data_IF_015671420260
#
_entry.id   IF_015671420260
#
_cell.length_a   1.000
_cell.length_b   1.000
_cell.length_c   1.000
_cell.angle_alpha   90.00
_cell.angle_beta   90.00
_cell.angle_gamma   90.00
#
_symmetry.space_group_name_H-M   'P 1'
#
loop_
_entity.id
_entity.type
_entity.pdbx_description
1 polymer ?
#
# COMPACT_ATOMS: atom_id res chain seq x y z
N UNK A 1 4.66 47.22 -38.40
CA UNK A 1 4.22 46.09 -38.77
C UNK A 1 5.62 45.32 -39.27
N UNK A 2 5.41 43.71 -38.26
CA UNK A 2 4.75 43.61 -37.29
C UNK A 2 5.76 42.44 -36.32
N UNK A 3 5.40 42.85 -34.98
CA UNK A 3 6.14 41.90 -34.41
C UNK A 3 5.02 40.12 -34.15
N UNK A 4 5.86 39.38 -34.62
CA UNK A 4 5.59 38.09 -33.93
C UNK A 4 5.28 37.68 -32.35
N UNK A 5 4.19 38.18 -31.96
CA UNK A 5 3.76 37.42 -31.14
C UNK A 5 2.68 36.34 -31.30
N UNK A 6 3.13 35.28 -30.25
CA UNK A 6 1.57 34.23 -30.01
C UNK A 6 1.53 32.99 -30.88
N UNK A 7 2.64 31.95 -30.95
CA UNK A 7 2.04 30.53 -30.96
C UNK A 7 2.28 29.60 -29.75
N UNK A 8 1.68 30.32 -28.66
CA UNK A 8 1.65 30.17 -27.45
C UNK A 8 0.02 29.67 -27.04
N UNK A 9 -0.71 29.25 -27.87
CA UNK A 9 -2.44 28.66 -27.64
C UNK A 9 -3.08 27.35 -28.47
N UNK A 10 -2.57 26.56 -27.48
CA UNK A 10 -3.23 25.01 -26.69
C UNK A 10 -2.85 25.24 -25.46
N UNK A 11 -3.35 25.83 -25.13
CA UNK A 11 -3.73 25.11 -23.34
C UNK A 11 -5.07 24.75 -23.46
N UNK A 12 -4.93 23.30 -23.22
CA UNK A 12 -6.61 22.54 -23.50
C UNK A 12 -6.91 22.91 -22.53
N UNK A 13 -8.17 23.21 -22.47
CA UNK A 13 -8.83 23.42 -21.11
C UNK A 13 -9.33 22.14 -20.76
N UNK A 14 -8.96 21.28 -19.98
CA UNK A 14 -9.45 20.37 -19.40
C UNK A 14 -10.18 21.13 -17.95
N UNK A 15 -11.80 20.82 -18.24
CA UNK A 15 -12.62 21.29 -17.16
C UNK A 15 -12.11 20.91 -15.66
N UNK A 16 -11.86 21.94 -15.39
CA UNK A 16 -11.75 22.06 -13.66
C UNK A 16 -12.82 20.92 -12.72
N UNK A 17 -12.28 19.90 -12.05
CA UNK A 17 -13.04 19.39 -11.14
C UNK A 17 -13.68 20.24 -10.00
N UNK A 18 -14.48 21.06 -9.94
CA UNK A 18 -15.94 21.08 -8.84
C UNK A 18 -15.57 20.58 -7.48
N UNK A 19 -14.44 21.07 -6.57
CA UNK A 19 -14.81 20.34 -5.34
C UNK A 19 -15.04 20.86 -4.31
N UNK A 20 -16.56 20.45 -3.98
CA UNK A 20 -17.33 21.01 -3.10
C UNK A 20 -16.92 20.91 -1.69
N UNK A 21 -16.82 21.61 -0.67
CA UNK A 21 -16.09 21.07 0.62
C UNK A 21 -17.58 20.58 1.41
N UNK A 22 -17.84 19.10 1.43
CA UNK A 22 -18.47 18.73 2.64
C UNK A 22 -17.87 18.35 4.31
N UNK A 23 -19.06 19.11 5.03
CA UNK A 23 -18.89 18.43 6.67
C UNK A 23 -18.34 17.19 6.51
N UNK A 24 -18.83 16.25 5.70
CA UNK A 24 -18.78 14.82 6.31
C UNK A 24 -16.99 14.35 5.80
N UNK A 25 -16.24 15.54 4.57
CA UNK A 25 -15.23 14.95 4.26
C UNK A 25 -13.85 15.43 5.64
N UNK A 26 -14.47 16.27 5.87
CA UNK A 26 -13.91 17.08 7.21
C UNK A 26 -13.59 16.29 8.04
N UNK A 27 -15.08 15.85 8.88
CA UNK A 27 -14.57 14.67 9.85
C UNK A 27 -13.73 13.65 10.16
N UNK A 28 -13.39 13.52 8.97
CA UNK A 28 -12.31 11.94 8.85
C UNK A 28 -10.86 12.72 8.91
N UNK A 29 -10.36 13.63 9.28
CA UNK A 29 -8.76 14.91 9.35
C UNK A 29 -8.92 15.62 10.10
N UNK A 30 -8.94 14.84 11.70
CA UNK A 30 -8.72 16.14 12.50
C UNK A 30 -7.03 15.69 13.53
N UNK A 31 -6.11 14.71 12.81
CA UNK A 31 -4.78 14.80 13.76
C UNK A 31 -3.95 13.76 12.22
N UNK A 32 -2.54 13.80 11.98
CA UNK A 32 -2.77 12.99 10.81
C UNK A 32 -1.61 11.39 12.05
N UNK A 33 -1.69 12.09 13.47
CA UNK A 33 -1.22 11.07 14.62
C UNK A 33 -2.46 9.68 14.72
N UNK A 34 -3.37 10.68 14.56
CA UNK A 34 -5.10 10.28 15.31
C UNK A 34 -5.97 9.63 13.75
N UNK A 35 -5.71 9.63 12.54
CA UNK A 35 -6.53 9.83 11.53
C UNK A 35 -7.66 8.47 11.65
N UNK A 36 -8.61 8.54 12.30
CA UNK A 36 -9.66 7.47 12.68
C UNK A 36 -10.05 6.32 12.33
N UNK A 37 -10.18 5.31 14.00
CA UNK A 37 -11.05 4.19 13.94
C UNK A 37 -12.42 4.64 13.86
N UNK A 38 -12.84 5.89 13.68
CA UNK A 38 -13.25 6.41 15.46
C UNK A 38 -12.86 7.79 15.65
N UNK A 39 -11.14 7.81 15.42
CA UNK A 39 -10.47 8.93 16.07
C UNK A 39 -9.39 7.91 17.27
N UNK A 40 -8.29 8.04 16.69
CA UNK A 40 -7.09 7.44 17.59
C UNK A 40 -6.66 5.66 18.27
N UNK A 41 -5.93 5.36 18.42
CA UNK A 41 -5.69 4.05 19.02
C UNK A 41 -5.99 4.62 20.85
N UNK A 42 -6.52 4.42 21.47
CA UNK A 42 -7.20 5.12 22.47
C UNK A 42 -6.71 5.23 23.59
N UNK A 43 -4.91 4.26 23.59
CA UNK A 43 -3.86 4.29 24.35
C UNK A 43 -2.46 4.62 23.65
N UNK A 44 -1.66 5.73 24.03
CA UNK A 44 -0.31 5.30 24.32
C UNK A 44 -0.08 4.51 25.49
N UNK A 45 0.76 2.78 25.38
CA UNK A 45 1.09 2.36 26.60
C UNK A 45 2.84 1.80 26.35
N UNK A 46 3.98 2.50 27.19
CA UNK A 46 5.08 2.38 26.59
C UNK A 46 5.76 1.95 25.24
N UNK A 47 4.83 3.65 24.43
CA UNK A 47 5.39 3.05 23.40
C UNK A 47 4.87 2.88 21.92
N UNK A 48 3.85 1.82 22.90
CA UNK A 48 2.98 1.29 21.99
C UNK A 48 1.90 1.58 21.62
N UNK A 49 1.21 1.03 20.76
CA UNK A 49 -0.43 1.74 19.84
C UNK A 49 -1.24 0.79 20.56
N UNK A 50 -1.99 0.85 21.41
CA UNK A 50 -2.92 0.08 22.14
C UNK A 50 -4.67 0.13 21.40
N UNK A 51 -4.55 -0.89 20.41
CA UNK A 51 -6.35 -0.94 19.60
C UNK A 51 -6.67 -1.66 20.30
N UNK A 52 -7.39 -0.85 20.77
CA UNK A 52 -9.15 -1.34 21.80
C UNK A 52 -10.40 -1.72 20.61
N UNK A 53 -10.81 -2.48 20.25
CA UNK A 53 -12.03 -2.44 19.58
C UNK A 53 -13.34 -2.21 20.43
N UNK A 54 -13.95 -1.33 19.77
CA UNK A 54 -15.56 -0.81 20.66
C UNK A 54 -16.40 -1.39 19.56
N UNK A 55 -17.31 -2.14 20.39
CA UNK A 55 -18.46 -2.98 19.77
C UNK A 55 -19.48 -2.60 18.60
N UNK A 56 -19.58 -0.70 19.23
CA UNK A 56 -20.00 0.22 18.56
C UNK A 56 -19.45 0.60 17.20
N UNK A 57 -18.86 0.45 16.97
CA UNK A 57 -17.66 0.88 15.69
C UNK A 57 -17.62 -0.64 14.12
N UNK A 58 -18.27 -0.01 13.62
CA UNK A 58 -18.69 -0.60 12.16
C UNK A 58 -17.62 -0.57 11.02
N UNK A 59 -17.35 -1.94 11.30
CA UNK A 59 -15.68 -2.48 10.79
C UNK A 59 -16.65 -3.41 9.24
N UNK A 60 -15.93 -3.33 8.48
CA UNK A 60 -15.86 -4.16 7.29
C UNK A 60 -16.42 -5.63 7.82
N UNK A 61 -17.20 -6.46 6.58
CA UNK A 61 -16.62 -7.65 7.16
C UNK A 61 -15.22 -8.12 6.57
N UNK A 62 -14.70 -9.05 7.12
CA UNK A 62 -13.33 -9.59 6.44
C UNK A 62 -13.18 -10.49 5.46
N UNK A 63 -14.64 -11.13 5.32
CA UNK A 63 -14.69 -11.72 4.07
C UNK A 63 -15.37 -11.20 2.61
N UNK A 64 -15.67 -9.81 2.96
CA UNK A 64 -15.96 -8.93 1.93
C UNK A 64 -14.53 -8.17 1.63
N UNK A 65 -13.89 -8.43 0.90
CA UNK A 65 -12.81 -8.03 0.24
C UNK A 65 -13.14 -6.89 -0.14
N UNK A 66 -14.20 -6.53 -0.81
CA UNK A 66 -14.35 -5.15 -1.62
C UNK A 66 -14.85 -4.49 -0.47
N UNK A 67 -15.38 -4.51 0.18
CA UNK A 67 -16.19 -3.67 1.25
C UNK A 67 -14.38 -3.06 2.16
N UNK A 68 -13.93 -4.01 2.66
CA UNK A 68 -12.49 -3.77 3.43
C UNK A 68 -11.16 -2.79 2.48
N UNK A 69 -11.30 -3.41 1.21
CA UNK A 69 -10.65 -2.55 0.18
C UNK A 69 -10.97 -0.75 0.30
N UNK A 70 -12.60 -0.44 -0.22
CA UNK A 70 -13.29 0.51 0.03
C UNK A 70 -13.21 1.33 1.40
N UNK A 71 -12.97 0.59 2.56
CA UNK A 71 -12.68 0.89 3.62
C UNK A 71 -10.71 1.77 3.75
N UNK A 72 -9.92 0.94 3.44
CA UNK A 72 -8.81 1.68 3.17
C UNK A 72 -8.67 2.16 2.02
N UNK A 73 -9.65 3.29 1.34
CA UNK A 73 -9.15 4.06 0.58
C UNK A 73 -9.32 4.10 -0.93
N UNK A 74 -9.27 2.72 -1.74
CA UNK A 74 -9.66 2.84 -2.71
C UNK A 74 -11.10 2.90 -3.47
N UNK A 75 -10.97 3.43 -4.67
CA UNK A 75 -12.06 3.57 -5.35
C UNK A 75 -12.94 2.39 -6.23
N UNK A 76 -14.44 2.07 -6.48
CA UNK A 76 -14.76 0.55 -6.96
C UNK A 76 -13.96 0.64 -8.23
N UNK A 77 -13.95 1.44 -8.90
CA UNK A 77 -13.31 1.33 -10.26
C UNK A 77 -11.55 0.14 -9.67
N UNK A 78 -11.40 1.13 -9.18
CA UNK A 78 -9.40 0.76 -8.74
C UNK A 78 -9.44 -0.89 -8.22
N UNK A 79 -10.66 -0.81 -6.97
CA UNK A 79 -10.78 -2.26 -6.37
C UNK A 79 -10.87 -3.45 -8.06
N UNK A 80 -12.01 -3.11 -8.85
CA UNK A 80 -12.02 -4.17 -9.94
C UNK A 80 -11.10 -4.30 -10.41
N UNK A 81 -9.82 -3.47 -10.99
CA UNK A 81 -9.08 -3.42 -11.87
C UNK A 81 -7.79 -4.37 -10.96
N UNK A 82 -7.61 -4.09 -9.51
CA UNK A 82 -6.67 -4.59 -9.19
C UNK A 82 -6.71 -6.13 -8.92
N UNK A 83 -8.12 -6.77 -8.48
CA UNK A 83 -8.96 -7.78 -8.27
C UNK A 83 -8.85 -8.68 -9.32
N UNK A 84 -9.24 -7.93 -10.47
CA UNK A 84 -8.93 -8.78 -11.69
C UNK A 84 -7.57 -9.36 -12.53
N UNK A 85 -6.50 -7.95 -11.71
CA UNK A 85 -5.28 -8.23 -12.34
C UNK A 85 -4.70 -9.39 -10.99
N UNK A 86 -5.37 -9.22 -9.82
CA UNK A 86 -4.72 -10.26 -8.75
C UNK A 86 -5.12 -11.98 -9.10
N UNK A 87 -6.56 -11.97 -9.91
CA UNK A 87 -7.08 -13.19 -10.06
C UNK A 87 -5.95 -14.03 -11.43
N UNK A 88 -5.86 -12.41 -12.28
CA UNK A 88 -4.79 -12.92 -13.59
C UNK A 88 -3.33 -13.25 -13.06
N UNK A 89 -2.87 -12.74 -12.09
CA UNK A 89 -1.46 -13.54 -11.56
C UNK A 89 -1.27 -14.50 -10.78
N UNK A 90 -2.62 -14.78 -9.93
CA UNK A 90 -2.84 -15.80 -9.17
C UNK A 90 -3.91 -16.89 -9.16
N UNK A 91 -4.43 -17.54 -10.36
CA UNK A 91 -5.05 -18.24 -10.94
C UNK A 91 -5.76 -19.23 -10.01
N UNK A 92 -4.89 -19.98 -9.18
CA UNK A 92 -5.08 -21.05 -8.15
C UNK A 92 -4.81 -20.67 -7.14
N UNK A 93 -5.17 -19.05 -6.67
CA UNK A 93 -4.91 -19.04 -5.18
C UNK A 93 -6.30 -19.43 -4.56
N UNK A 94 -5.99 -19.66 -3.39
CA UNK A 94 -6.97 -20.46 -2.49
C UNK A 94 -6.53 -19.52 -1.15
N UNK A 95 -7.85 -18.73 -0.37
CA UNK A 95 -7.56 -18.48 0.58
C UNK A 95 -9.04 -18.82 1.41
N UNK A 96 -8.92 -18.78 2.98
CA UNK A 96 -10.25 -19.37 3.75
C UNK A 96 -11.41 -18.57 3.46
N UNK A 97 -12.53 -19.53 3.20
CA UNK A 97 -14.11 -18.77 3.17
C UNK A 97 -14.17 -17.60 3.91
N UNK A 98 -13.87 -17.65 5.30
CA UNK A 98 -13.87 -16.55 6.30
C UNK A 98 -13.30 -15.24 6.30
N UNK A 99 -12.21 -15.69 5.33
CA UNK A 99 -11.13 -14.20 4.73
C UNK A 99 -10.44 -13.87 5.62
N UNK A 100 -10.28 -14.63 6.31
CA UNK A 100 -8.61 -14.82 7.35
C UNK A 100 -8.32 -16.10 7.45
N UNK A 101 -6.88 -15.87 8.42
CA UNK A 101 -5.96 -16.94 8.38
C UNK A 101 -4.74 -17.11 9.48
N UNK A 102 -4.55 -18.00 10.06
CA UNK A 102 -3.28 -17.54 11.16
C UNK A 102 -1.89 -17.98 10.28
N UNK A 103 -1.47 -16.87 10.65
CA UNK A 103 0.47 -17.10 10.29
C UNK A 103 1.35 -17.50 11.66
N UNK A 104 2.28 -18.28 11.27
CA UNK A 104 3.48 -18.36 12.28
C UNK A 104 4.28 -17.75 12.27
N UNK A 105 5.18 -16.76 12.63
CA UNK A 105 6.63 -16.62 12.54
C UNK A 105 7.82 -16.87 12.88
N UNK A 106 9.09 -17.08 12.64
CA UNK A 106 9.87 -17.65 12.78
C UNK A 106 10.55 -17.33 14.40
N UNK A 107 9.54 -17.17 15.02
CA UNK A 107 10.20 -16.65 16.70
C UNK A 107 9.08 -17.51 17.48
N UNK A 108 7.80 -17.81 16.74
CA UNK A 108 6.44 -18.68 17.12
C UNK A 108 5.68 -18.07 17.74
N UNK A 109 5.90 -16.66 17.21
CA UNK A 109 4.44 -15.82 17.13
C UNK A 109 3.59 -16.06 15.95
N UNK A 110 1.95 -16.33 16.31
CA UNK A 110 0.86 -16.62 15.42
C UNK A 110 0.59 -14.86 15.38
N UNK A 111 0.36 -14.56 14.30
CA UNK A 111 -1.10 -13.27 14.15
C UNK A 111 -2.17 -13.71 13.55
N UNK A 112 -2.90 -12.83 12.75
CA UNK A 112 -4.36 -12.88 12.06
C UNK A 112 -3.39 -12.43 10.95
N UNK A 113 -3.89 -13.28 9.93
CA UNK A 113 -3.77 -12.69 8.48
C UNK A 113 -4.97 -12.24 7.79
N UNK A 114 -5.06 -11.86 6.70
CA UNK A 114 -6.12 -11.46 5.72
C UNK A 114 -5.90 -11.69 4.01
N UNK A 115 -5.55 -12.65 4.06
CA UNK A 115 -4.74 -13.42 2.62
C UNK A 115 -5.16 -12.49 1.61
N UNK A 116 -6.60 -12.61 1.13
CA UNK A 116 -7.23 -11.84 -0.05
C UNK A 116 -7.00 -10.14 0.31
N UNK A 117 -7.17 -9.81 0.89
CA UNK A 117 -7.13 -8.38 1.28
C UNK A 117 -5.61 -7.65 1.25
N UNK A 118 -4.88 -8.40 2.14
CA UNK A 118 -3.04 -8.39 1.74
C UNK A 118 -2.63 -8.16 0.42
N UNK A 119 -2.96 -9.18 -0.32
CA UNK A 119 -2.30 -9.65 -1.38
C UNK A 119 -3.01 -8.38 -2.42
N UNK A 120 -4.44 -8.17 -2.41
CA UNK A 120 -4.97 -7.01 -3.37
C UNK A 120 -4.26 -5.64 -3.13
N UNK A 121 -4.02 -5.27 -1.41
CA UNK A 121 -3.45 -4.25 -1.11
C UNK A 121 -1.99 -4.28 -1.86
N UNK A 122 -1.07 -5.19 -1.72
CA UNK A 122 0.35 -4.72 -1.74
C UNK A 122 0.31 -4.70 -3.51
N UNK A 123 -0.76 -5.65 -4.09
CA UNK A 123 -0.77 -5.41 -5.84
C UNK A 123 -0.98 -3.88 -6.47
N UNK A 124 -1.57 -3.57 -5.11
CA UNK A 124 -2.29 -2.51 -5.66
C UNK A 124 -0.80 -0.92 -5.71
N UNK A 125 -0.17 -1.58 -4.27
CA UNK A 125 1.18 -0.74 -3.23
C UNK A 125 2.30 -0.95 -4.44
N UNK A 126 2.68 -1.50 -5.36
CA UNK A 126 3.48 -1.84 -6.36
C UNK A 126 3.14 -1.63 -7.62
N UNK A 127 1.77 -1.80 -8.06
CA UNK A 127 1.32 -1.17 -9.60
C UNK A 127 1.16 0.46 -9.61
N UNK A 128 1.31 0.74 -8.33
CA UNK A 128 1.61 2.43 -8.36
C UNK A 128 3.16 2.77 -7.98
N UNK A 129 3.94 2.02 -7.25
CA UNK A 129 5.49 1.85 -7.46
C UNK A 129 6.12 2.39 -8.76
N UNK A 130 5.80 1.21 -9.57
CA UNK A 130 6.03 1.54 -10.78
C UNK A 130 5.31 2.22 -12.00
N UNK A 131 4.49 3.07 -11.73
CA UNK A 131 3.50 3.99 -12.55
C UNK A 131 4.81 5.38 -11.95
N UNK A 132 5.86 5.32 -12.76
CA UNK A 132 7.10 6.84 -12.58
C UNK A 132 6.27 7.95 -13.94
N UNK A 133 5.32 7.62 -14.21
CA UNK A 133 5.00 9.04 -14.77
C UNK A 133 5.10 10.66 -14.15
N UNK A 134 6.12 11.25 -14.66
CA UNK A 134 6.26 12.53 -13.71
C UNK A 134 5.79 13.77 -14.06
N UNK A 135 5.01 13.88 -15.17
CA UNK A 135 3.91 14.96 -15.51
C UNK A 135 2.98 15.33 -14.87
N UNK A 136 3.45 15.96 -14.06
CA UNK A 136 2.55 16.66 -12.99
C UNK A 136 2.85 17.60 -12.00
N UNK A 137 2.04 18.57 -11.71
CA UNK A 137 2.33 19.87 -10.78
C UNK A 137 1.90 19.09 -9.58
N UNK A 138 3.58 18.92 -8.82
CA UNK A 138 3.25 18.80 -7.26
C UNK A 138 3.69 20.02 -6.70
N UNK A 139 3.35 20.73 -7.05
CA UNK A 139 3.31 22.10 -6.12
C UNK A 139 1.76 22.80 -5.61
N UNK A 140 0.71 21.98 -5.93
CA UNK A 140 -0.36 22.46 -5.65
C UNK A 140 -0.78 21.65 -4.95
N UNK A 141 -1.62 21.62 -3.80
CA UNK A 141 -2.78 21.01 -2.65
C UNK A 141 -3.77 19.90 -3.85
N UNK A 142 -4.20 20.84 -4.98
CA UNK A 142 -5.64 20.50 -5.82
C UNK A 142 -4.68 19.19 -6.88
N UNK A 143 -3.48 19.35 -6.74
CA UNK A 143 -2.29 18.61 -7.35
C UNK A 143 -2.96 17.47 -6.79
N UNK A 144 -2.27 17.23 -5.69
CA UNK A 144 -1.95 15.92 -5.14
C UNK A 144 -3.02 14.75 -4.87
N UNK A 145 -4.55 15.92 -5.03
CA UNK A 145 -5.72 15.47 -4.15
C UNK A 145 -6.31 14.68 -6.21
N UNK A 146 -5.65 15.40 -7.18
CA UNK A 146 -6.26 15.01 -8.13
C UNK A 146 -5.45 13.56 -8.67
N UNK A 147 -3.96 13.70 -8.20
CA UNK A 147 -2.92 12.51 -8.44
C UNK A 147 -3.93 11.59 -7.82
N UNK A 148 -3.97 11.43 -6.77
CA UNK A 148 -4.69 10.71 -5.57
C UNK A 148 -5.87 9.84 -6.47
N UNK A 149 -6.62 10.35 -6.67
CA UNK A 149 -7.43 10.28 -7.64
C UNK A 149 -7.45 9.33 -8.64
N UNK A 150 -6.44 9.84 -9.56
CA UNK A 150 -6.19 9.39 -10.57
C UNK A 150 -5.63 7.61 -10.47
N UNK A 151 -4.67 7.59 -9.32
CA UNK A 151 -3.94 6.45 -9.32
C UNK A 151 -5.04 5.31 -8.82
N UNK A 152 -6.33 6.25 -8.47
CA UNK A 152 -7.39 5.41 -7.96
C UNK A 152 -7.93 5.07 -6.21
N UNK A 153 -7.56 6.23 -5.59
CA UNK A 153 -8.05 6.80 -3.98
C UNK A 153 -9.31 7.36 -4.47
N UNK A 154 -10.09 7.02 -3.65
CA UNK A 154 -11.51 7.62 -3.47
C UNK A 154 -11.16 9.09 -3.44
N UNK A 155 -12.04 9.77 -3.38
CA UNK A 155 -11.96 11.36 -3.10
C UNK A 155 -12.17 11.98 -1.81
N UNK A 156 -12.52 10.94 -0.83
CA UNK A 156 -12.63 11.27 0.28
C UNK A 156 -11.31 11.51 1.29
N UNK A 157 -10.28 9.98 0.60
CA UNK A 157 -9.44 9.73 0.58
C UNK A 157 -7.99 10.44 0.51
N UNK A 158 -8.29 10.80 -0.78
CA UNK A 158 -7.39 11.48 -2.02
C UNK A 158 -7.09 13.00 -0.93
N UNK A 159 -8.32 13.36 -0.34
CA UNK A 159 -7.72 14.79 0.46
C UNK A 159 -6.71 14.27 1.84
N UNK A 160 -6.52 13.23 2.36
CA UNK A 160 -5.65 12.82 3.12
C UNK A 160 -3.95 13.18 2.59
N UNK A 161 -4.23 12.78 1.31
CA UNK A 161 -2.92 12.81 0.50
C UNK A 161 -2.55 14.66 0.39
N UNK A 162 -3.34 15.34 0.17
CA UNK A 162 -3.08 16.76 0.07
C UNK A 162 -2.64 17.46 0.83
N UNK A 163 -2.90 17.61 1.89
CA UNK A 163 -2.69 17.97 3.21
C UNK A 163 -1.32 18.55 3.21
N UNK A 164 -1.58 19.77 2.81
CA UNK A 164 -0.67 21.03 2.51
C UNK A 164 -0.53 21.60 4.23
N UNK A 165 1.19 22.40 3.67
CA UNK A 165 1.60 23.68 5.06
C UNK A 165 0.70 24.49 4.95
N UNK A 166 -0.55 25.18 4.21
CA UNK A 166 -1.54 26.29 4.42
C UNK A 166 -2.54 25.38 5.10
N UNK A 167 -3.05 24.13 4.65
CA UNK A 167 -3.88 23.67 5.62
C UNK A 167 -4.31 23.83 7.19
N UNK A 168 -5.38 24.36 7.09
CA UNK A 168 -5.89 25.25 8.10
C UNK A 168 -6.10 23.66 9.45
N UNK A 169 -6.33 22.48 9.00
CA UNK A 169 -6.32 21.21 9.85
C UNK A 169 -4.92 20.74 10.24
N UNK A 170 -3.54 21.54 10.18
CA UNK A 170 -2.34 21.12 9.97
C UNK A 170 -1.92 22.37 11.71
N UNK A 171 -2.25 21.96 12.43
CA UNK A 171 -2.85 22.35 13.59
C UNK A 171 -1.66 22.81 14.67
N UNK A 172 -0.97 21.47 15.23
CA UNK A 172 0.32 21.58 15.71
C UNK A 172 1.29 21.65 15.83
N UNK A 173 1.88 21.22 14.23
CA UNK A 173 3.46 21.33 13.92
C UNK A 173 3.80 21.52 12.23
N UNK A 174 3.52 23.08 11.94
CA UNK A 174 3.40 23.60 10.55
C UNK A 174 4.92 23.24 9.56
N UNK A 175 6.29 23.31 10.49
CA UNK A 175 7.41 23.50 9.59
C UNK A 175 7.39 21.42 8.88
N UNK A 176 6.94 20.68 9.66
CA UNK A 176 6.54 19.58 9.64
C UNK A 176 5.70 19.05 7.84
N UNK A 177 5.21 20.08 7.49
CA UNK A 177 4.50 20.51 6.39
C UNK A 177 5.58 21.07 5.26
N UNK A 178 5.79 22.56 5.60
CA UNK A 178 6.85 23.20 4.22
C UNK A 178 7.93 22.14 3.93
N UNK A 179 8.81 21.58 4.51
CA UNK A 179 10.04 20.90 4.23
C UNK A 179 9.91 19.28 4.02
N UNK A 180 9.06 18.54 4.88
CA UNK A 180 9.06 17.29 4.17
C UNK A 180 8.09 16.98 3.21
N UNK A 181 6.72 17.29 2.82
CA UNK A 181 5.92 17.25 1.98
C UNK A 181 5.86 17.75 0.94
N UNK A 182 6.94 18.79 0.55
CA UNK A 182 6.96 19.38 -0.73
C UNK A 182 8.59 19.09 -1.50
N UNK A 183 9.44 18.99 -0.28
CA UNK A 183 10.87 19.06 -1.02
C UNK A 183 11.44 17.46 -0.90
N UNK A 184 10.23 16.45 -0.57
CA UNK A 184 11.19 15.14 0.07
C UNK A 184 10.19 13.91 -0.68
N UNK A 185 9.07 14.39 -0.98
CA UNK A 185 8.16 13.15 -1.28
C UNK A 185 7.11 13.03 -2.82
N UNK A 186 7.22 12.06 -3.76
CA UNK A 186 6.36 12.13 -4.91
C UNK A 186 5.14 12.02 -4.40
N UNK A 187 4.25 11.46 -5.68
CA UNK A 187 3.06 10.85 -5.05
C UNK A 187 2.78 9.46 -4.75
N UNK A 188 3.96 8.79 -4.99
CA UNK A 188 3.97 7.49 -4.41
C UNK A 188 3.70 7.75 -3.33
N UNK A 189 4.62 8.43 -2.63
CA UNK A 189 4.63 8.36 -0.82
C UNK A 189 3.24 8.67 -0.44
N UNK A 190 2.62 9.35 -1.30
CA UNK A 190 0.86 9.10 -0.87
C UNK A 190 0.11 8.10 -0.25
N UNK A 191 0.68 6.97 -1.31
CA UNK A 191 -0.05 5.84 -0.89
C UNK A 191 0.53 5.04 0.80
N UNK A 192 2.22 4.91 0.21
CA UNK A 192 2.68 4.82 1.51
C UNK A 192 2.56 5.64 2.71
N UNK A 193 1.98 6.77 2.88
CA UNK A 193 1.15 7.37 3.68
C UNK A 193 -0.14 7.44 4.03
N UNK A 194 -0.85 6.99 2.83
CA UNK A 194 -2.11 6.99 3.42
C UNK A 194 -2.88 5.22 3.79
N UNK A 195 -2.76 4.73 2.31
CA UNK A 195 -3.47 3.57 2.30
C UNK A 195 -2.56 2.24 3.13
N UNK A 196 -1.22 2.02 3.09
CA UNK A 196 -0.53 1.51 4.51
C UNK A 196 -0.68 1.70 6.09
N UNK A 197 -0.91 2.80 6.09
CA UNK A 197 -1.48 2.71 7.65
C UNK A 197 -2.58 2.40 7.73
N UNK A 198 -3.73 2.89 7.06
CA UNK A 198 -5.05 2.69 6.59
C UNK A 198 -5.17 1.16 7.00
N UNK A 199 -4.38 0.41 6.17
CA UNK A 199 -4.76 -1.07 5.94
C UNK A 199 -3.88 -1.85 7.48
N UNK A 200 -2.68 -1.28 8.14
CA UNK A 200 -2.66 -1.73 9.15
C UNK A 200 -3.33 -1.28 10.63
N UNK A 201 -4.44 -0.23 10.02
CA UNK A 201 -5.00 -0.50 11.71
C UNK A 201 -6.21 -0.94 10.95
N UNK A 202 -6.71 -0.96 9.44
CA UNK A 202 -8.02 -2.51 10.03
C UNK A 202 -7.90 -3.50 9.80
N UNK A 203 -6.75 -3.76 9.84
CA UNK A 203 -6.06 -5.59 10.71
C UNK A 203 -5.76 -5.23 11.28
N UNK A 204 -5.70 -5.09 12.06
CA UNK A 204 -5.66 -4.40 14.20
C UNK A 204 -7.16 -4.51 14.68
N UNK A 205 -7.80 -3.41 14.29
CA UNK A 205 -9.40 -3.38 14.75
C UNK A 205 -9.96 -4.91 14.08
N UNK A 206 -9.75 -5.20 12.81
CA UNK A 206 -10.36 -6.65 12.37
C UNK A 206 -10.05 -7.87 13.27
N UNK A 207 -8.90 -7.65 13.86
CA UNK A 207 -7.99 -8.75 14.69
C UNK A 207 -8.71 -8.83 16.16
N UNK A 208 -8.94 -7.36 16.33
CA UNK A 208 -9.18 -6.90 17.70
C UNK A 208 -10.87 -7.57 17.61
N UNK A 209 -11.86 -7.38 16.67
CA UNK A 209 -13.18 -7.78 16.63
C UNK A 209 -13.77 -9.32 16.92
N UNK A 210 -12.15 -10.26 15.78
CA UNK A 210 -12.23 -11.34 15.73
C UNK A 210 -12.16 -11.92 17.40
N UNK A 211 -11.19 -10.99 18.57
CA UNK A 211 -11.47 -11.65 19.98
C UNK A 211 -12.23 -11.60 20.74
N UNK A 212 -12.67 -10.22 20.45
CA UNK A 212 -14.10 -9.99 20.80
C UNK A 212 -15.47 -10.96 20.77
N UNK A 213 -15.82 -11.33 19.57
CA UNK A 213 -16.46 -11.78 18.81
C UNK A 213 -16.20 -13.74 19.13
N UNK A 214 -14.93 -13.69 19.91
CA UNK A 214 -14.77 -15.42 20.32
C UNK A 214 -14.61 -15.87 18.83
N UNK A 215 -14.02 -15.67 17.92
CA UNK A 215 -13.43 -16.39 16.57
C UNK A 215 -11.99 -16.28 16.66
N UNK A 216 -11.56 -15.71 17.51
CA UNK A 216 -10.20 -15.75 18.03
C UNK A 216 -10.43 -15.77 19.15
N UNK A 217 -8.41 -15.77 19.90
CA UNK A 217 -8.01 -15.95 21.17
C UNK A 217 -6.32 -15.48 21.17
N UNK A 218 -5.95 -15.33 21.98
CA UNK A 218 -4.55 -14.53 22.28
C UNK A 218 -4.05 -15.34 23.64
N UNK A 219 -2.88 -15.88 22.99
CA UNK A 219 -1.70 -16.33 23.75
C UNK A 219 -0.39 -16.54 22.92
N UNK A 220 0.51 -15.92 23.53
CA UNK A 220 1.71 -16.11 22.24
C UNK A 220 1.38 -15.56 21.29
N UNK A 221 0.52 -14.77 20.77
CA UNK A 221 0.09 -14.63 19.16
C UNK A 221 -1.10 -14.26 19.98
N UNK A 222 -1.81 -14.26 18.23
CA UNK A 222 -3.58 -14.48 18.16
C UNK A 222 -3.63 -15.33 16.93
N UNK A 223 -4.77 -16.34 17.67
CA UNK A 223 -5.31 -17.72 17.42
C UNK A 223 -6.60 -17.86 16.93
N UNK A 224 -6.60 -18.19 15.61
CA UNK A 224 -8.23 -18.25 14.68
C UNK A 224 -8.52 -19.51 15.25
N UNK A 225 -10.18 -19.32 15.85
CA UNK A 225 -11.24 -20.57 16.15
C UNK A 225 -11.45 -20.61 14.12
N UNK A 226 -11.39 -22.43 14.53
CA UNK A 226 -11.65 -22.69 12.95
C UNK A 226 -13.49 -22.98 12.82
N UNK A 227 -13.88 -22.89 11.61
CA UNK A 227 -15.00 -23.59 11.48
C UNK A 227 -15.36 -24.57 12.23
N UNK A 228 -16.46 -24.73 12.77
CA UNK A 228 -17.04 -25.92 13.53
C UNK A 228 -16.21 -26.16 15.40
N UNK A 229 -15.15 -25.38 15.25
CA UNK A 229 -14.23 -25.22 16.55
C UNK A 229 -15.16 -24.70 17.80
N UNK A 230 -14.66 -25.08 18.86
CA UNK A 230 -15.05 -24.10 19.54
C UNK A 230 -13.94 -23.53 20.56
N UNK A 231 -14.05 -22.35 21.19
CA UNK A 231 -12.86 -21.72 21.56
C UNK A 231 -12.13 -22.30 22.82
N UNK A 232 -12.54 -23.40 23.41
CA UNK A 232 -11.73 -24.33 24.23
C UNK A 232 -11.37 -25.33 23.52
N UNK A 233 -11.57 -25.81 22.15
CA UNK A 233 -11.14 -27.08 21.26
C UNK A 233 -9.35 -26.21 20.43
N UNK A 234 -10.40 -24.78 20.26
CA UNK A 234 -8.94 -23.86 19.67
C UNK A 234 -8.09 -23.91 20.52
N UNK A 235 -8.38 -23.60 21.67
CA UNK A 235 -7.02 -23.22 22.79
C UNK A 235 -6.14 -24.97 22.83
N UNK A 236 -7.02 -25.90 22.78
CA UNK A 236 -6.42 -26.96 23.01
C UNK A 236 -5.53 -28.07 21.96
N UNK A 237 -5.81 -27.19 20.88
CA UNK A 237 -5.03 -27.62 19.73
C UNK A 237 -3.43 -26.96 19.78
N UNK A 238 -3.12 -25.79 20.10
CA UNK A 238 -2.36 -25.50 19.81
C UNK A 238 -1.41 -25.69 21.91
N UNK A 239 -0.79 -26.58 21.46
CA UNK A 239 0.49 -26.85 22.69
C UNK A 239 1.71 -26.36 22.57
N UNK A 240 2.29 -26.25 23.07
CA UNK A 240 3.72 -26.33 23.06
C UNK A 240 4.59 -26.61 22.17
N UNK A 241 4.26 -27.98 21.67
CA UNK A 241 4.88 -29.15 21.06
C UNK A 241 4.19 -28.89 19.30
N UNK A 242 3.23 -28.07 19.17
CA UNK A 242 2.35 -27.83 18.06
C UNK A 242 3.02 -26.25 17.44
N UNK A 243 3.15 -25.37 18.51
CA UNK A 243 3.66 -24.26 18.29
C UNK A 243 5.20 -24.41 17.88
N UNK A 244 5.78 -25.05 18.51
CA UNK A 244 7.65 -25.42 18.47
C UNK A 244 7.28 -25.71 16.58
N UNK A 245 6.32 -26.98 16.13
CA UNK A 245 6.60 -27.56 15.05
C UNK A 245 6.22 -26.71 13.81
N UNK A 246 4.84 -25.72 14.37
CA UNK A 246 4.75 -24.44 13.45
C UNK A 246 5.96 -23.60 12.93
N UNK A 247 6.69 -23.21 14.13
CA UNK A 247 7.53 -22.15 14.24
C UNK A 247 8.62 -23.16 13.18
N UNK A 248 9.28 -24.01 13.59
CA UNK A 248 10.25 -24.56 12.91
C UNK A 248 9.75 -25.04 10.77
N UNK A 249 8.28 -25.02 10.83
CA UNK A 249 7.63 -25.02 9.80
C UNK A 249 8.30 -23.51 9.11
N UNK A 250 7.93 -22.42 9.68
CA UNK A 250 8.06 -20.82 9.72
C UNK A 250 9.50 -20.24 9.39
N UNK A 251 10.03 -21.24 9.84
CA UNK A 251 12.09 -21.35 9.59
C UNK A 251 12.46 -21.58 8.00
N UNK A 252 11.65 -22.56 8.16
CA UNK A 252 12.30 -23.16 6.36
C UNK A 252 11.56 -22.67 5.33
N UNK A 253 10.28 -21.89 5.75
CA UNK A 253 9.23 -21.13 4.19
C UNK A 253 10.14 -19.90 4.29
N UNK A 254 10.87 -19.09 5.15
CA UNK A 254 11.38 -17.75 4.97
C UNK A 254 12.69 -18.29 4.59
N UNK A 255 13.67 -19.76 4.83
CA UNK A 255 14.99 -19.98 4.39
C UNK A 255 14.60 -20.24 2.94
N UNK A 256 13.62 -20.73 2.61
CA UNK A 256 13.24 -21.15 1.01
C UNK A 256 12.83 -19.80 0.33
N UNK A 257 12.16 -18.47 0.91
CA UNK A 257 12.03 -17.54 0.39
C UNK A 257 13.11 -16.57 0.12
N UNK A 258 13.82 -16.71 1.18
CA UNK A 258 15.27 -15.94 0.98
C UNK A 258 16.08 -16.08 -0.36
N UNK A 259 16.51 -17.75 -0.21
CA UNK A 259 16.76 -18.52 -1.58
C UNK A 259 16.32 -18.22 -2.48
N UNK A 260 14.89 -18.08 -2.28
CA UNK A 260 14.26 -17.55 -4.18
C UNK A 260 14.73 -16.18 -4.36
N UNK A 261 14.35 -15.47 -3.65
CA UNK A 261 14.97 -14.11 -3.45
C UNK A 261 16.59 -13.68 -4.23
N UNK A 262 17.15 -14.95 -3.01
CA UNK A 262 18.73 -14.67 -3.93
C UNK A 262 18.71 -15.02 -5.54
N UNK A 263 18.05 -16.31 -5.69
CA UNK A 263 18.06 -16.54 -7.13
C UNK A 263 17.69 -15.72 -8.57
N UNK A 264 16.54 -14.96 -7.93
CA UNK A 264 16.03 -13.63 -8.75
C UNK A 264 17.05 -12.86 -8.96
N UNK A 265 17.97 -12.05 -7.64
CA UNK A 265 18.34 -10.99 -8.00
C UNK A 265 19.73 -11.30 -8.76
N UNK A 266 20.46 -12.86 -8.52
CA UNK A 266 21.51 -13.30 -9.35
C UNK A 266 21.00 -13.07 -10.90
N UNK A 267 20.16 -13.41 -11.06
CA UNK A 267 19.42 -13.55 -12.64
C UNK A 267 19.74 -11.83 -13.12
N UNK A 268 18.60 -10.85 -12.51
CA UNK A 268 18.82 -9.78 -12.76
C UNK A 268 20.39 -9.06 -13.03
N UNK A 269 21.12 -9.34 -11.79
CA UNK A 269 22.39 -8.60 -12.20
C UNK A 269 22.86 -9.55 -13.04
N UNK A 270 22.76 -10.53 -13.57
CA UNK A 270 23.37 -11.33 -14.71
C UNK A 270 22.49 -10.48 -16.14
N UNK A 271 21.60 -10.07 -16.13
CA UNK A 271 20.53 -10.09 -17.31
C UNK A 271 21.03 -8.42 -17.76
N UNK A 272 21.37 -7.53 -16.67
CA UNK A 272 21.72 -6.31 -16.36
C UNK A 272 23.35 -6.18 -17.00
N UNK A 273 24.21 -6.80 -16.12
CA UNK A 273 25.70 -7.04 -17.48
C UNK A 273 25.57 -7.54 -18.50
N UNK A 274 24.31 -8.47 -18.99
CA UNK A 274 24.77 -8.87 -20.51
C UNK A 274 23.83 -7.68 -21.52
N UNK A 275 23.21 -7.06 -20.82
CA UNK A 275 22.74 -5.21 -21.29
C UNK A 275 24.18 -4.39 -21.57
N UNK A 276 24.40 -4.39 -20.53
CA UNK A 276 25.83 -3.40 -20.74
C UNK A 276 27.03 -3.80 -21.70
N UNK A 277 26.89 -5.04 -21.23
CA UNK A 277 28.04 -5.69 -22.58
C UNK A 277 27.05 -5.49 -24.06
N UNK A 278 26.03 -5.42 -24.77
CA UNK A 278 25.62 -5.57 -25.80
C UNK A 278 25.79 -3.91 -25.74
N UNK A 279 25.22 -2.93 -25.04
CA UNK A 279 25.26 -1.61 -25.42
C UNK A 279 26.35 -1.04 -25.70
N UNK A 280 27.64 -1.11 -25.10
CA UNK A 280 29.32 -0.92 -25.11
C UNK A 280 29.27 -1.68 -26.80
N UNK A 281 28.98 -2.63 -27.04
CA UNK A 281 28.92 -3.22 -28.39
C UNK A 281 28.92 -2.70 -29.88
N UNK A 282 27.81 -2.33 -29.46
CA UNK A 282 26.60 -1.50 -30.60
C UNK A 282 27.49 0.21 -30.30
N UNK A 283 27.89 0.63 -28.98
CA UNK A 283 28.66 1.88 -29.31
C UNK A 283 29.86 1.90 -29.98
N UNK A 284 30.46 0.40 -29.79
CA UNK A 284 31.78 0.29 -30.24
C UNK A 284 32.06 0.23 -31.96
N UNK A 285 30.82 -0.63 -32.59
CA UNK A 285 30.33 -0.40 -33.89
C UNK A 285 29.88 0.76 -34.09
N UNK A 286 28.88 1.45 -33.61
CA UNK A 286 28.83 2.99 -34.39
C UNK A 286 29.68 3.49 -34.64
N UNK A 287 31.28 3.85 -33.38
CA UNK A 287 32.12 4.24 -33.64
C UNK A 287 33.27 3.91 -34.56
N UNK A 288 32.90 2.59 -34.76
CA UNK A 288 33.68 2.15 -35.83
C UNK A 288 33.15 2.70 -37.40
N UNK A 289 32.15 2.62 -37.51
CA UNK A 289 31.49 3.29 -38.77
C UNK A 289 30.82 4.60 -38.85
N UNK A 290 31.74 5.53 -37.76
CA UNK A 290 31.75 7.30 -37.57
C UNK A 290 33.34 7.19 -38.26
N UNK A 291 34.12 6.87 -38.00
CA UNK A 291 35.84 6.46 -38.67
C UNK A 291 36.12 6.23 -39.55
N UNK A 292 34.76 5.20 -40.40
CA UNK A 292 34.97 4.54 -41.48
C UNK A 292 34.87 6.07 -42.59
N UNK A 293 33.69 6.12 -41.85
CA UNK A 293 32.97 7.62 -43.34
C UNK A 293 33.38 8.84 -43.18
N UNK A 294 34.58 9.24 -42.32
CA UNK A 294 35.06 9.96 -42.23
C UNK A 294 36.54 10.09 -42.55
N UNK A 295 36.98 8.74 -42.94
CA UNK A 295 38.26 8.50 -43.81
C UNK A 295 37.82 8.70 -45.73
N UNK A 296 36.85 8.51 -46.20
CA UNK A 296 35.94 8.19 -47.15
C UNK A 296 35.24 9.68 -47.51
N UNK A 297 35.70 10.36 -46.79
CA UNK A 297 35.74 12.47 -46.69
C UNK A 297 36.22 13.24 -47.28
N UNK A 298 37.89 12.43 -47.24
CA UNK A 298 39.27 13.43 -46.56
C UNK A 298 40.03 12.73 -47.95
#
# INVERSE_FOLDING_TARGET
MGDVEDANARITEENPIHFEWTPELVKIGTSRGDIHPSIGPHKFQKGYRDYTYRPSMTLPDPADTRECLKWVGLSDKKILEVERKFNELYPDFQAPSCGYDNKVSTEGFSDITFPWIEGMVDLFIRGVQDDKEDDYDYTTHKGYIEKGIQLGLRPEFAIFCGLHGTDPRAIDEPYLFEELWFTIKSPHSAIDETIIPFWMQLKEFMGSKLLYEGKAWSNYGRWVVREGETLDQAKARVDDRERQRLKEEAIKEYEAKLERARQVRIREEAEDIARWVEEDRLEAEMLKQQTVKRKDEE
#
